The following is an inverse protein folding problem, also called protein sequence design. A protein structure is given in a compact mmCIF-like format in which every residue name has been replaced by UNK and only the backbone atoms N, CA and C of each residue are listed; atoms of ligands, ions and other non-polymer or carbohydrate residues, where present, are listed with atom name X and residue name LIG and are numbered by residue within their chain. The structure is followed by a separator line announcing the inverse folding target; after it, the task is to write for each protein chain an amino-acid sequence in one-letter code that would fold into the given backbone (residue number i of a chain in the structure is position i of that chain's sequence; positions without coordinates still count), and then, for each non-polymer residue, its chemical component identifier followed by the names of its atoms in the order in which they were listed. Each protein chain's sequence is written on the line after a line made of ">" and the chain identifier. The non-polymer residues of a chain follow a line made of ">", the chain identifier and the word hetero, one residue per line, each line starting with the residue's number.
data_IF_197902067716
#
_entry.id   IF_197902067716
#
_cell.length_a   1.000
_cell.length_b   1.000
_cell.length_c   1.000
_cell.angle_alpha   90.00
_cell.angle_beta   90.00
_cell.angle_gamma   90.00
#
_symmetry.space_group_name_H-M   'P 1'
#
loop_
_entity.id
_entity.type
_entity.pdbx_description
1 polymer ?
#
# COMPACT_ATOMS: atom_id res chain seq x y z
N UNK A 1 -13.64 -1.54 20.46
CA UNK A 1 -12.28 -2.44 20.32
C UNK A 1 -11.19 -1.18 18.93
N UNK A 2 -10.19 -1.62 19.49
CA UNK A 2 -9.14 -0.90 18.47
C UNK A 2 -8.50 -1.76 18.12
N UNK A 3 -8.22 -2.17 16.93
CA UNK A 3 -7.24 -3.11 15.96
C UNK A 3 -6.55 -1.67 15.00
N UNK A 4 -5.36 -2.27 14.73
CA UNK A 4 -4.46 -1.52 14.07
C UNK A 4 -3.70 -2.75 12.90
N UNK A 5 -3.14 -2.70 11.87
CA UNK A 5 -2.70 -3.04 10.58
C UNK A 5 -1.59 -1.97 9.97
N UNK A 6 -0.79 -2.69 9.89
CA UNK A 6 0.37 -2.13 9.19
C UNK A 6 0.74 -2.30 7.72
N UNK A 7 1.20 -1.37 7.26
CA UNK A 7 1.76 -1.20 5.75
C UNK A 7 3.18 -2.45 5.65
N UNK A 8 2.96 -3.02 4.28
CA UNK A 8 4.14 -3.52 4.15
C UNK A 8 4.71 -3.57 2.92
N UNK A 9 5.70 -3.49 2.55
CA UNK A 9 6.45 -3.18 0.96
C UNK A 9 6.11 -4.60 0.16
N UNK A 10 4.84 -4.32 -0.74
CA UNK A 10 4.78 -5.67 -1.42
C UNK A 10 5.76 -5.91 -2.12
N UNK A 11 6.63 -5.47 -2.93
CA UNK A 11 7.94 -5.75 -3.78
C UNK A 11 9.09 -5.86 -3.16
N UNK A 12 9.14 -6.03 -1.77
CA UNK A 12 9.98 -6.01 -0.89
C UNK A 12 11.71 -7.12 -1.20
N UNK A 13 11.61 -8.00 -1.72
CA UNK A 13 12.06 -9.21 -2.75
C UNK A 13 12.89 -8.78 -3.99
N UNK A 14 11.90 -7.83 -4.54
CA UNK A 14 12.05 -7.22 -5.87
C UNK A 14 13.24 -6.25 -5.74
N UNK A 15 12.78 -5.10 -4.78
CA UNK A 15 13.70 -3.76 -4.41
C UNK A 15 15.15 -4.23 -4.05
N UNK A 16 14.98 -5.67 -3.26
CA UNK A 16 16.42 -6.23 -2.83
C UNK A 16 17.32 -6.30 -4.02
N UNK A 17 16.50 -7.58 -5.00
CA UNK A 17 17.85 -7.63 -5.83
C UNK A 17 17.74 -6.85 -6.65
N UNK A 18 16.84 -5.67 -6.91
CA UNK A 18 17.69 -4.73 -7.81
C UNK A 18 18.57 -3.84 -7.44
N UNK A 19 18.85 -3.44 -5.82
CA UNK A 19 19.85 -2.95 -5.03
C UNK A 19 21.19 -3.90 -5.32
N UNK A 20 20.86 -5.29 -5.26
CA UNK A 20 21.91 -6.29 -5.44
C UNK A 20 22.44 -6.04 -6.82
N UNK A 21 21.86 -6.35 -7.98
CA UNK A 21 21.78 -6.50 -8.92
C UNK A 21 22.72 -4.96 -9.67
N UNK A 22 22.13 -4.06 -9.15
CA UNK A 22 22.20 -2.93 -9.80
C UNK A 22 23.38 -2.22 -9.14
N UNK A 23 23.81 -2.76 -7.59
CA UNK A 23 25.36 -2.71 -6.96
C UNK A 23 26.68 -3.34 -7.67
N UNK A 24 25.92 -4.29 -8.23
CA UNK A 24 26.44 -5.23 -8.60
C UNK A 24 27.39 -5.30 -10.10
N UNK A 25 26.45 -4.29 -10.76
CA UNK A 25 26.46 -4.17 -12.26
C UNK A 25 27.34 -2.86 -11.95
N UNK A 26 27.27 -1.56 -11.21
CA UNK A 26 28.01 -0.50 -10.72
C UNK A 26 29.57 -0.84 -10.59
N UNK A 27 29.29 -1.76 -9.95
CA UNK A 27 30.85 -2.49 -9.62
C UNK A 27 31.94 -2.38 -10.15
N UNK A 28 31.61 -3.67 -11.18
CA UNK A 28 31.72 -4.08 -12.18
C UNK A 28 32.46 -2.92 -13.35
N UNK A 29 31.61 -2.36 -13.32
CA UNK A 29 31.34 -0.95 -14.66
C UNK A 29 32.78 -0.43 -14.38
N UNK A 30 32.75 0.32 -12.76
CA UNK A 30 33.91 0.84 -11.91
C UNK A 30 35.18 0.15 -12.21
N UNK A 31 34.99 -1.19 -12.20
CA UNK A 31 36.45 -1.38 -12.34
C UNK A 31 37.43 -1.95 -13.56
N UNK A 32 36.65 -2.50 -14.62
CA UNK A 32 36.93 -2.27 -15.81
C UNK A 32 37.01 -1.07 -16.79
N UNK A 33 37.10 -0.12 -15.91
CA UNK A 33 37.24 1.31 -16.57
C UNK A 33 36.09 2.25 -16.94
N UNK A 34 35.32 2.16 -16.02
CA UNK A 34 34.28 3.20 -15.96
C UNK A 34 33.16 3.67 -16.98
N UNK A 35 32.75 1.98 -17.55
CA UNK A 35 31.85 1.59 -19.00
C UNK A 35 30.32 3.06 -18.47
N UNK A 36 30.30 3.81 -18.82
CA UNK A 36 29.38 4.94 -18.12
C UNK A 36 27.27 4.15 -18.44
N UNK A 37 27.36 3.32 -19.70
CA UNK A 37 25.82 3.00 -19.33
C UNK A 37 25.89 1.79 -18.38
N UNK A 38 26.60 0.79 -18.10
CA UNK A 38 26.38 0.12 -16.91
C UNK A 38 26.38 0.55 -15.65
N UNK A 39 27.24 1.19 -15.79
CA UNK A 39 27.29 2.68 -14.22
C UNK A 39 26.07 2.99 -13.93
N UNK A 40 25.18 3.59 -15.17
CA UNK A 40 24.37 4.67 -14.62
C UNK A 40 23.05 3.73 -14.53
N UNK A 41 22.94 2.72 -14.93
CA UNK A 41 21.86 1.74 -15.16
C UNK A 41 21.64 1.55 -13.66
N UNK A 42 23.52 0.83 -13.34
CA UNK A 42 23.65 0.28 -11.99
C UNK A 42 23.14 1.19 -11.19
N UNK A 43 23.63 2.66 -11.16
CA UNK A 43 23.19 3.37 -9.98
C UNK A 43 21.62 3.80 -9.86
N UNK A 44 20.73 3.86 -10.80
CA UNK A 44 19.55 4.08 -11.38
C UNK A 44 19.02 2.96 -10.42
N UNK A 45 18.90 1.63 -10.87
CA UNK A 45 18.65 0.55 -9.87
C UNK A 45 18.47 0.24 -8.75
N UNK A 46 20.08 1.00 -7.98
CA UNK A 46 19.97 1.05 -6.88
C UNK A 46 19.43 2.33 -6.23
N UNK A 47 19.23 3.23 -6.37
CA UNK A 47 18.42 4.29 -5.88
C UNK A 47 17.08 4.38 -6.41
N UNK A 48 16.65 3.83 -7.22
CA UNK A 48 14.89 3.37 -7.25
C UNK A 48 14.50 2.35 -5.96
N UNK A 49 15.32 0.90 -6.20
CA UNK A 49 15.23 0.23 -4.80
C UNK A 49 15.24 0.47 -3.17
N UNK A 50 16.54 1.40 -3.51
CA UNK A 50 16.70 2.07 -1.97
C UNK A 50 15.82 3.27 -1.61
N UNK A 51 15.23 4.05 -2.13
CA UNK A 51 13.81 4.63 -2.06
C UNK A 51 12.52 3.90 -1.82
N UNK A 52 12.24 2.75 -2.63
CA UNK A 52 10.90 2.32 -2.17
C UNK A 52 11.56 1.64 -0.98
N UNK A 53 12.47 1.25 -0.71
CA UNK A 53 12.95 0.40 0.95
C UNK A 53 12.72 1.26 2.22
N UNK A 54 13.15 2.72 1.46
CA UNK A 54 12.74 3.57 2.83
C UNK A 54 12.09 4.35 2.60
N UNK A 55 10.79 4.01 2.15
CA UNK A 55 9.85 4.82 1.90
C UNK A 55 9.14 5.29 3.23
N UNK A 56 8.70 6.20 3.68
CA UNK A 56 8.15 6.57 5.23
C UNK A 56 6.16 5.77 4.89
N UNK A 57 5.68 5.71 3.59
CA UNK A 57 4.41 4.73 3.67
C UNK A 57 4.69 3.40 4.35
N UNK A 58 5.60 2.76 4.46
CA UNK A 58 6.14 1.36 5.52
C UNK A 58 5.44 1.56 6.99
N UNK A 59 5.87 2.97 7.83
CA UNK A 59 5.74 3.46 9.21
C UNK A 59 4.34 3.72 9.13
N UNK A 60 3.62 3.89 8.20
CA UNK A 60 1.78 4.19 8.32
C UNK A 60 1.14 2.59 8.76
N UNK A 61 0.01 2.78 9.28
CA UNK A 61 -1.20 1.92 9.83
C UNK A 61 -2.13 2.15 9.13
N UNK A 62 -3.15 1.44 9.70
CA UNK A 62 -4.80 1.72 9.46
C UNK A 62 -5.13 1.27 10.81
N UNK A 63 -5.61 2.15 11.26
CA UNK A 63 -6.54 1.41 13.06
C UNK A 63 -8.13 1.96 12.53
N UNK A 64 -8.54 0.84 13.03
CA UNK A 64 -9.90 0.65 12.77
C UNK A 64 -10.51 0.71 14.56
N UNK A 65 -12.01 1.75 14.96
CA UNK A 65 -11.90 1.88 15.87
C UNK A 65 -13.63 1.90 15.81
N UNK A 66 -14.41 2.06 16.85
CA UNK A 66 -15.83 2.27 17.09
C UNK A 66 -16.36 3.01 16.03
N UNK A 67 -15.66 4.52 16.50
CA UNK A 67 -15.71 5.44 15.30
C UNK A 67 -15.63 5.83 14.33
N UNK A 68 -14.42 4.91 13.76
CA UNK A 68 -14.37 5.50 12.22
C UNK A 68 -12.68 4.58 12.02
N UNK A 69 -12.22 4.75 10.72
CA UNK A 69 -10.86 4.36 10.57
C UNK A 69 -10.13 5.70 10.57
N UNK A 70 -8.55 5.47 10.77
CA UNK A 70 -7.55 6.25 10.94
C UNK A 70 -6.72 5.53 9.48
N UNK A 71 -5.67 6.30 9.17
CA UNK A 71 -4.81 6.09 8.36
C UNK A 71 -3.62 7.01 8.91
N UNK A 72 -2.25 6.56 9.26
CA UNK A 72 -1.50 7.64 10.30
C UNK A 72 0.24 6.47 10.24
N UNK A 73 0.48 7.07 10.86
CA UNK A 73 1.99 6.37 11.53
C UNK A 73 2.06 6.68 13.20
N UNK A 74 2.71 6.76 14.31
CA UNK A 74 2.99 6.64 15.94
C UNK A 74 3.48 8.02 15.88
N UNK A 75 3.78 9.00 15.29
CA UNK A 75 4.08 10.16 15.05
C UNK A 75 3.36 11.49 14.09
N UNK A 76 2.46 10.72 12.93
CA UNK A 76 1.36 11.92 12.76
C UNK A 76 0.20 10.96 11.82
N UNK A 77 -0.63 11.37 12.14
CA UNK A 77 -2.10 11.22 11.29
C UNK A 77 -1.91 11.92 10.04
N UNK A 78 -1.74 10.86 9.39
CA UNK A 78 -2.86 11.25 7.81
C UNK A 78 -4.26 11.82 7.54
N UNK A 79 -4.70 10.62 7.71
CA UNK A 79 -6.46 11.35 7.47
C UNK A 79 -7.20 10.16 8.71
N UNK A 80 -8.51 10.64 8.66
CA UNK A 80 -9.29 9.67 9.68
C UNK A 80 -10.30 9.73 9.01
N UNK A 81 -11.33 8.56 8.50
CA UNK A 81 -12.63 8.66 8.36
C UNK A 81 -13.34 8.14 9.27
N UNK A 82 -14.90 9.08 9.89
CA UNK A 82 -15.66 8.51 10.56
C UNK A 82 -16.62 7.75 9.60
N UNK A 83 -17.18 6.52 10.41
CA UNK A 83 -17.83 5.63 10.16
C UNK A 83 -19.36 6.17 9.51
N UNK A 84 -19.79 7.38 9.61
CA UNK A 84 -20.76 8.48 9.36
C UNK A 84 -20.03 9.17 7.85
N UNK A 85 -19.02 9.45 7.93
CA UNK A 85 -18.07 10.66 6.89
C UNK A 85 -17.89 9.53 5.65
N UNK A 86 -18.49 7.71 5.86
CA UNK A 86 -17.84 7.60 4.64
C UNK A 86 -19.45 7.50 3.28
N UNK A 87 -18.89 7.61 2.15
CA UNK A 87 -19.76 7.82 1.50
C UNK A 87 -20.18 5.99 0.56
N UNK A 88 -19.22 6.12 0.58
CA UNK A 88 -19.06 4.34 -0.42
C UNK A 88 -18.24 3.10 0.10
N UNK A 89 -18.27 2.44 0.05
CA UNK A 89 -17.14 1.14 0.16
C UNK A 89 -17.67 -0.15 -1.08
N UNK A 90 -16.75 -0.04 -1.62
CA UNK A 90 -16.67 -0.95 -2.98
C UNK A 90 -15.95 -2.25 -2.39
N UNK A 91 -16.52 -2.81 -2.17
CA UNK A 91 -15.75 -4.41 -1.87
C UNK A 91 -15.43 -5.63 -3.16
N UNK A 92 -14.55 -6.04 -3.20
CA UNK A 92 -14.49 -7.66 -3.53
C UNK A 92 -14.38 -8.66 -2.55
N UNK A 93 -14.95 -9.34 -1.92
CA UNK A 93 -15.18 -10.22 -1.17
C UNK A 93 -14.32 -11.50 -1.73
N UNK A 94 -14.34 -11.94 -2.65
CA UNK A 94 -13.11 -12.87 -3.35
C UNK A 94 -11.40 -12.46 -3.05
N UNK A 95 -11.41 -11.46 -3.30
CA UNK A 95 -9.30 -10.99 -3.39
C UNK A 95 -9.59 -10.40 -1.99
N UNK A 96 -10.68 -10.10 -1.05
CA UNK A 96 -10.48 -9.37 0.32
C UNK A 96 -10.00 -7.83 0.15
N UNK A 97 -10.50 -7.81 -0.98
CA UNK A 97 -10.11 -6.07 -1.50
C UNK A 97 -11.05 -5.08 -1.35
N UNK A 98 -11.15 -3.93 -0.77
CA UNK A 98 -11.67 -3.08 -0.93
C UNK A 98 -11.19 -1.33 -0.80
N UNK A 99 -12.19 -0.85 -1.50
CA UNK A 99 -12.10 0.81 -1.89
C UNK A 99 -12.84 1.61 -0.51
N UNK A 100 -12.55 2.57 0.41
CA UNK A 100 -13.14 3.09 1.23
C UNK A 100 -13.09 4.33 0.62
N UNK A 101 -14.35 4.85 0.69
CA UNK A 101 -14.77 6.45 0.00
C UNK A 101 -14.95 7.37 1.17
N UNK A 102 -13.96 8.40 1.37
CA UNK A 102 -14.53 9.13 2.66
C UNK A 102 -14.95 10.91 1.79
N UNK A 103 -15.18 10.96 0.13
CA UNK A 103 -15.55 11.99 0.18
C UNK A 103 -14.80 12.98 -0.09
N UNK A 104 -13.42 12.27 -0.83
CA UNK A 104 -12.38 12.99 -1.00
C UNK A 104 -10.64 12.63 -1.08
N UNK A 105 -10.07 12.51 -2.21
CA UNK A 105 -9.21 11.58 -2.84
C UNK A 105 -7.71 11.53 -1.54
N UNK A 106 -8.04 12.36 -0.98
CA UNK A 106 -6.98 12.73 0.24
C UNK A 106 -7.88 11.72 1.43
N UNK A 107 -9.27 11.89 1.30
CA UNK A 107 -9.25 10.62 3.00
C UNK A 107 -9.97 9.43 1.96
N UNK A 108 -9.77 8.73 1.17
CA UNK A 108 -9.51 7.60 0.64
C UNK A 108 -8.71 6.15 1.39
N UNK A 109 -9.10 5.07 1.10
CA UNK A 109 -8.17 4.09 1.93
C UNK A 109 -8.62 2.78 0.55
N UNK A 110 -7.50 2.65 0.20
CA UNK A 110 -7.74 0.67 -0.98
C UNK A 110 -6.52 -0.07 0.11
N UNK A 111 -7.38 -0.85 0.66
CA UNK A 111 -7.01 -2.07 0.86
C UNK A 111 -6.76 -2.97 -0.35
N UNK A 112 -5.63 -2.82 -0.90
CA UNK A 112 -5.41 -3.68 -2.09
C UNK A 112 -5.17 -5.80 -1.64
N UNK A 113 -5.92 -5.99 -2.84
CA UNK A 113 -6.25 -7.30 -2.68
C UNK A 113 -4.83 -8.30 -3.66
N UNK A 114 -5.21 -9.65 -4.00
CA UNK A 114 -4.42 -10.22 -4.52
C UNK A 114 -4.54 -9.63 -6.23
N UNK A 115 -3.15 -9.35 -6.67
CA UNK A 115 -3.48 -8.89 -8.56
C UNK A 115 -3.57 -7.11 -8.24
N UNK A 116 -4.06 -6.66 -7.34
CA UNK A 116 -4.32 -5.17 -7.52
C UNK A 116 -2.97 -3.87 -7.69
N UNK A 117 -2.98 -3.65 -8.12
CA UNK A 117 -1.91 -2.67 -8.87
C UNK A 117 -1.63 -1.57 -7.75
N UNK A 118 -1.11 -2.29 -6.41
CA UNK A 118 -0.54 -1.08 -4.96
C UNK A 118 0.60 -1.73 -5.01
N UNK A 119 1.69 -0.91 -4.79
CA UNK A 119 3.18 -1.08 -3.92
C UNK A 119 3.06 -1.55 -2.99
N UNK A 120 2.23 -1.46 -1.93
CA UNK A 120 1.94 -1.91 -0.88
C UNK A 120 1.18 -3.45 -0.41
N UNK A 121 0.85 -3.84 0.74
CA UNK A 121 0.11 -4.69 1.09
C UNK A 121 -0.41 -4.09 2.58
N UNK A 122 -1.12 -4.70 3.20
CA UNK A 122 -1.48 -4.76 4.49
C UNK A 122 -1.60 -5.68 5.42
N UNK A 123 -1.32 -5.84 6.50
CA UNK A 123 -1.27 -7.13 7.43
C UNK A 123 -2.25 -7.09 7.85
N UNK A 124 -2.46 -8.46 8.01
CA UNK A 124 -4.12 -9.22 8.43
C UNK A 124 -5.07 -8.71 7.49
N UNK A 125 -5.14 -8.33 6.21
CA UNK A 125 -5.60 -8.02 5.35
C UNK A 125 -7.48 -8.53 4.93
N UNK A 126 -7.15 -9.53 5.12
CA UNK A 126 -8.67 -9.92 5.81
C UNK A 126 -9.25 -9.80 6.88
N UNK A 127 -9.03 -9.39 8.16
CA UNK A 127 -9.63 -9.17 9.31
C UNK A 127 -9.87 -7.80 8.59
N UNK A 128 -8.85 -7.19 8.29
CA UNK A 128 -9.24 -5.60 7.99
C UNK A 128 -9.97 -5.61 7.45
N UNK A 129 -10.31 -6.23 6.05
CA UNK A 129 -11.76 -6.29 5.37
C UNK A 129 -12.85 -6.67 6.40
N UNK A 130 -12.80 -7.17 6.62
CA UNK A 130 -14.24 -7.69 7.73
C UNK A 130 -14.45 -6.65 8.29
N UNK A 131 -13.11 -5.78 9.49
CA UNK A 131 -14.04 -5.26 10.31
C UNK A 131 -14.21 -3.91 9.86
N UNK A 132 -13.57 -3.60 8.20
CA UNK A 132 -14.36 -2.43 7.26
C UNK A 132 -15.63 -2.56 7.50
N UNK A 133 -16.26 -3.74 7.11
CA UNK A 133 -17.52 -4.03 6.66
C UNK A 133 -18.61 -4.25 7.42
N UNK A 134 -18.05 -4.77 8.63
CA UNK A 134 -19.04 -4.51 10.03
C UNK A 134 -19.58 -3.34 10.69
N UNK A 135 -18.53 -2.31 10.11
CA UNK A 135 -18.85 -1.03 10.94
C UNK A 135 -19.58 -0.08 9.55
N UNK A 136 -19.70 -0.29 8.43
CA UNK A 136 -19.74 0.30 7.83
C UNK A 136 -21.65 -0.07 7.58
N UNK A 137 -22.46 1.21 7.15
CA UNK A 137 -23.64 0.70 6.88
C UNK A 137 -23.94 -0.14 6.12
N UNK A 138 -24.55 -1.31 5.54
CA UNK A 138 -24.70 -2.17 4.32
C UNK A 138 -25.27 -1.55 3.02
N UNK A 139 -26.07 -0.33 3.05
CA UNK A 139 -26.34 0.13 2.48
C UNK A 139 -25.89 1.28 1.54
N UNK A 140 -24.07 1.33 1.97
CA UNK A 140 -23.14 1.51 1.27
C UNK A 140 -22.24 1.11 0.80
N UNK A 141 -22.56 0.03 1.04
CA UNK A 141 -21.36 -1.62 0.73
C UNK A 141 -21.73 -1.92 -0.94
N UNK A 142 -21.30 -1.50 -1.76
CA UNK A 142 -21.43 -1.98 -3.52
C UNK A 142 -20.06 -3.29 -3.57
N UNK A 143 -20.86 -4.32 -3.69
CA UNK A 143 -20.18 -5.32 -3.70
C UNK A 143 -20.19 -5.59 -5.27
N UNK A 144 -18.79 -6.01 -5.32
CA UNK A 144 -17.72 -6.60 -7.08
C UNK A 144 -17.25 -7.60 -6.75
N UNK A 145 -16.99 -8.22 -8.40
CA UNK A 145 -16.28 -9.36 -8.27
C UNK A 145 -14.34 -9.29 -8.66
N UNK A 146 -14.54 -7.86 -9.21
CA UNK A 146 -13.15 -7.32 -9.06
C UNK A 146 -12.98 -5.61 -9.28
N UNK A 147 -12.34 -4.91 -8.25
CA UNK A 147 -12.34 -3.76 -8.59
C UNK A 147 -12.05 -2.83 -9.92
N UNK A 148 -11.20 -3.88 -10.75
CA UNK A 148 -10.71 -2.98 -12.24
C UNK A 148 -11.86 -3.27 -13.09
N UNK A 149 -13.09 -3.24 -12.49
CA UNK A 149 -14.35 -3.64 -13.69
C UNK A 149 -15.30 -2.52 -13.09
N UNK A 150 -15.12 -1.91 -12.12
CA UNK A 150 -16.03 -0.71 -11.02
C UNK A 150 -15.23 0.73 -11.67
N UNK A 151 -15.92 0.96 -12.96
CA UNK A 151 -15.39 2.23 -13.52
C UNK A 151 -16.99 2.42 -13.67
#
# INVERSE_FOLDING_TARGET
>A
MTATYRFRPRYRGVAWTTVGVGGSLAAVAASIGMVALPLVSGAIGVAIGAAYLASPTWRLAVTVDDDGLEVGSARRRRFRIAWTDVVRVVAAPSSHTCFVDGGAPDRSLLVPGVGAPAPYDIEDRAKLFEAILAHVDPDKIERVESLERAK
#
